data_IF_357252743807
#
_entry.id   IF_357252743807
#
_cell.length_a   1.000
_cell.length_b   1.000
_cell.length_c   1.000
_cell.angle_alpha   90.00
_cell.angle_beta   90.00
_cell.angle_gamma   90.00
#
_symmetry.space_group_name_H-M   'P 1'
#
loop_
_entity.id
_entity.type
_entity.pdbx_description
1 polymer ?
#
# COMPACT_ATOMS: atom_id res chain seq x y z
N UNK A 1 -22.55 8.03 -12.69
CA UNK A 1 -23.65 7.43 -11.34
C UNK A 1 -23.33 6.14 -11.36
N UNK A 2 -23.57 5.59 -10.28
CA UNK A 2 -22.85 4.31 -9.51
C UNK A 2 -24.34 3.35 -9.83
N UNK A 3 -24.54 2.39 -10.23
CA UNK A 3 -25.43 1.10 -10.21
C UNK A 3 -26.53 1.32 -11.19
N UNK A 4 -26.19 2.18 -12.00
CA UNK A 4 -27.42 2.94 -13.33
C UNK A 4 -26.57 3.04 -14.83
N UNK A 5 -27.37 2.74 -15.82
CA UNK A 5 -27.15 3.29 -16.80
C UNK A 5 -27.98 3.56 -17.93
N UNK A 6 -27.78 4.44 -19.04
CA UNK A 6 -29.02 4.54 -19.75
C UNK A 6 -28.55 4.13 -21.02
N UNK A 7 -29.23 3.09 -21.88
CA UNK A 7 -29.59 2.68 -22.61
C UNK A 7 -30.39 2.72 -24.14
N UNK A 8 -30.26 4.02 -24.80
CA UNK A 8 -31.47 4.21 -25.61
C UNK A 8 -32.36 4.99 -24.81
N UNK A 9 -33.42 5.10 -24.87
CA UNK A 9 -34.51 6.30 -24.04
C UNK A 9 -34.98 5.59 -22.36
N UNK A 10 -34.49 4.44 -22.13
CA UNK A 10 -34.78 3.60 -20.98
C UNK A 10 -33.51 3.58 -19.92
N UNK A 11 -33.74 3.61 -18.82
CA UNK A 11 -32.69 3.03 -17.31
C UNK A 11 -32.58 2.08 -17.80
N UNK A 12 -31.66 1.37 -16.86
CA UNK A 12 -31.17 0.30 -16.51
C UNK A 12 -30.15 -0.04 -15.18
N UNK A 13 -30.75 -0.05 -13.99
CA UNK A 13 -29.84 -1.08 -12.99
C UNK A 13 -28.60 -1.60 -13.32
N UNK A 14 -27.64 -1.35 -12.94
CA UNK A 14 -26.24 -2.35 -13.05
C UNK A 14 -25.81 -2.59 -11.66
N UNK A 15 -25.77 -4.21 -11.82
CA UNK A 15 -24.72 -4.70 -10.30
C UNK A 15 -23.11 -4.99 -10.83
N UNK A 16 -22.69 -4.46 -10.25
CA UNK A 16 -20.93 -4.78 -10.57
C UNK A 16 -21.15 -5.90 -9.81
N UNK A 17 -20.29 -6.98 -9.99
CA UNK A 17 -19.52 -8.14 -9.44
C UNK A 17 -18.33 -7.77 -9.19
N UNK A 18 -17.84 -8.14 -8.12
CA UNK A 18 -16.32 -7.95 -7.35
C UNK A 18 -15.30 -8.95 -8.26
N UNK A 19 -14.52 -8.53 -8.62
CA UNK A 19 -13.47 -8.84 -9.69
C UNK A 19 -13.25 -10.66 -9.52
N UNK A 20 -12.83 -10.90 -7.81
CA UNK A 20 -12.70 -12.51 -7.76
C UNK A 20 -13.89 -13.25 -7.53
N UNK A 21 -15.25 -12.56 -7.76
CA UNK A 21 -16.47 -13.74 -8.04
C UNK A 21 -16.70 -13.40 -9.19
N UNK A 22 -16.07 -12.90 -10.29
CA UNK A 22 -16.28 -13.59 -11.69
C UNK A 22 -16.68 -14.05 -12.16
N UNK A 23 -15.73 -15.40 -12.03
CA UNK A 23 -15.66 -16.87 -12.64
C UNK A 23 -16.86 -17.80 -11.73
N UNK A 24 -17.28 -17.58 -10.29
CA UNK A 24 -18.04 -18.29 -9.43
C UNK A 24 -19.82 -17.64 -9.99
N UNK A 25 -19.87 -16.49 -10.06
CA UNK A 25 -21.02 -15.63 -10.24
C UNK A 25 -20.95 -16.16 -12.34
N UNK A 26 -20.09 -16.27 -13.11
CA UNK A 26 -20.26 -16.89 -14.32
C UNK A 26 -20.42 -18.40 -14.66
N UNK A 27 -20.01 -18.69 -13.35
CA UNK A 27 -20.42 -20.50 -13.92
C UNK A 27 -21.91 -21.12 -12.90
N UNK A 28 -22.64 -19.88 -11.89
CA UNK A 28 -23.55 -20.44 -11.84
C UNK A 28 -25.09 -19.36 -12.27
N UNK A 29 -24.72 -18.67 -13.50
CA UNK A 29 -25.40 -17.62 -14.27
C UNK A 29 -25.42 -18.11 -15.55
N UNK A 30 -24.70 -19.18 -15.71
CA UNK A 30 -24.66 -19.84 -17.46
C UNK A 30 -23.49 -18.85 -18.06
N UNK A 31 -22.65 -17.74 -17.93
CA UNK A 31 -21.98 -17.03 -18.55
C UNK A 31 -21.44 -17.56 -19.85
N UNK A 32 -21.40 -17.87 -21.01
CA UNK A 32 -20.48 -17.98 -22.45
C UNK A 32 -19.16 -18.17 -22.32
N UNK A 33 -18.55 -17.16 -21.94
CA UNK A 33 -17.43 -17.18 -21.10
C UNK A 33 -16.71 -17.47 -19.61
N UNK A 34 -17.64 -18.07 -19.26
CA UNK A 34 -17.64 -18.63 -18.25
C UNK A 34 -17.55 -17.61 -17.21
N UNK A 35 -17.37 -16.39 -17.26
CA UNK A 35 -17.12 -15.22 -16.27
C UNK A 35 -18.40 -13.80 -16.43
N UNK A 36 -18.99 -13.92 -15.43
CA UNK A 36 -19.63 -12.66 -15.14
C UNK A 36 -19.27 -11.42 -14.62
N UNK A 37 -19.03 -10.45 -15.62
CA UNK A 37 -18.78 -9.13 -14.91
C UNK A 37 -19.56 -7.89 -14.52
N UNK A 38 -21.02 -8.20 -14.28
CA UNK A 38 -22.34 -7.14 -14.51
C UNK A 38 -23.22 -7.83 -14.58
N UNK A 39 -24.11 -7.79 -14.15
CA UNK A 39 -25.51 -7.77 -14.21
C UNK A 39 -26.64 -6.51 -14.73
N UNK A 40 -26.84 -6.63 -15.83
CA UNK A 40 -28.06 -5.25 -16.27
C UNK A 40 -29.41 -5.61 -16.22
N UNK A 41 -30.47 -4.59 -15.39
CA UNK A 41 -31.43 -5.07 -15.50
C UNK A 41 -32.22 -3.75 -15.73
N UNK A 42 -33.39 -3.88 -16.79
CA UNK A 42 -34.18 -2.70 -17.27
C UNK A 42 -35.08 -2.30 -16.46
N UNK A 43 -35.58 -0.67 -16.30
CA UNK A 43 -35.90 -0.33 -14.88
C UNK A 43 -37.34 0.30 -15.50
N UNK A 44 -37.65 -0.30 -16.89
CA UNK A 44 -38.82 -0.02 -17.67
C UNK A 44 -39.05 1.41 -17.64
N UNK A 45 -37.91 2.61 -17.11
CA UNK A 45 -38.61 4.05 -17.35
C UNK A 45 -37.93 4.88 -18.25
N UNK A 46 -38.22 5.65 -18.86
CA UNK A 46 -37.62 6.83 -18.98
C UNK A 46 -37.65 8.09 -18.39
N UNK A 47 -37.99 8.24 -17.21
CA UNK A 47 -37.81 9.27 -16.17
C UNK A 47 -36.89 9.00 -15.42
N UNK A 48 -36.03 9.99 -15.23
CA UNK A 48 -35.12 10.14 -13.97
C UNK A 48 -35.39 9.96 -12.73
N UNK A 49 -36.49 10.29 -12.24
CA UNK A 49 -36.97 10.44 -10.66
C UNK A 49 -37.37 9.15 -10.30
N UNK A 50 -38.13 8.52 -11.55
CA UNK A 50 -38.90 7.13 -11.54
C UNK A 50 -37.70 6.00 -11.54
N UNK A 51 -36.85 5.77 -12.08
CA UNK A 51 -35.52 5.45 -12.35
C UNK A 51 -35.13 5.47 -11.03
N UNK A 52 -34.38 6.35 -10.71
CA UNK A 52 -34.11 5.94 -8.80
C UNK A 52 -34.91 5.63 -7.83
N UNK A 53 -35.94 5.83 -7.90
CA UNK A 53 -36.32 4.80 -6.98
C UNK A 53 -36.55 3.32 -6.80
N UNK A 54 -36.72 3.14 -8.40
CA UNK A 54 -37.17 1.72 -8.67
C UNK A 54 -35.38 0.60 -8.38
N UNK A 55 -34.63 1.53 -8.16
CA UNK A 55 -32.90 1.46 -8.48
C UNK A 55 -32.70 0.16 -7.41
N UNK A 56 -33.06 0.84 -6.41
CA UNK A 56 -32.56 -0.02 -4.83
C UNK A 56 -33.24 -1.14 -4.61
N UNK A 57 -34.43 -1.13 -5.42
CA UNK A 57 -35.50 -2.50 -5.22
C UNK A 57 -34.95 -3.14 -6.20
N UNK A 58 -34.85 -2.95 -7.39
CA UNK A 58 -33.88 -3.91 -8.13
C UNK A 58 -32.59 -4.33 -8.21
N UNK A 59 -31.75 -3.32 -7.46
CA UNK A 59 -30.16 -3.87 -7.37
C UNK A 59 -30.55 -5.27 -6.06
N UNK A 60 -31.74 -4.95 -5.10
CA UNK A 60 -31.84 -5.69 -3.87
C UNK A 60 -31.97 -7.02 -4.71
N UNK A 61 -33.12 -7.01 -5.78
CA UNK A 61 -33.54 -8.22 -6.17
C UNK A 61 -32.99 -9.41 -7.45
N UNK A 62 -31.99 -8.34 -7.86
CA UNK A 62 -30.81 -8.95 -8.41
C UNK A 62 -29.80 -9.47 -7.64
N UNK A 63 -29.57 -8.94 -6.75
CA UNK A 63 -28.45 -9.65 -5.82
C UNK A 63 -29.18 -11.04 -5.26
N UNK A 64 -30.65 -10.91 -4.35
CA UNK A 64 -30.82 -12.41 -4.01
C UNK A 64 -31.24 -13.15 -5.02
N UNK A 65 -31.69 -12.89 -6.57
CA UNK A 65 -31.41 -14.16 -7.35
C UNK A 65 -29.91 -14.45 -7.49
N UNK A 66 -29.00 -13.63 -7.43
CA UNK A 66 -27.72 -14.39 -7.65
C UNK A 66 -27.28 -15.03 -6.44
N UNK A 67 -27.65 -14.45 -5.39
CA UNK A 67 -27.05 -15.47 -3.88
C UNK A 67 -28.07 -16.48 -3.70
N UNK A 68 -29.18 -16.44 -4.26
CA UNK A 68 -29.90 -18.26 -4.37
C UNK A 68 -29.10 -18.83 -5.34
N UNK A 69 -28.69 -18.19 -6.32
CA UNK A 69 -28.45 -19.36 -7.45
C UNK A 69 -26.96 -19.64 -7.29
N UNK A 70 -26.20 -18.78 -6.43
CA UNK A 70 -24.80 -19.10 -5.47
C UNK A 70 -24.91 -20.27 -4.37
N UNK A 71 -25.96 -19.92 -3.63
CA UNK A 71 -26.30 -21.35 -2.11
C UNK A 71 -26.71 -22.33 -3.16
N UNK A 72 -27.49 -22.71 -4.45
CA UNK A 72 -27.60 -23.76 -5.35
C UNK A 72 -26.35 -24.46 -5.31
N UNK A 73 -25.24 -23.85 -5.57
CA UNK A 73 -24.07 -24.65 -6.37
C UNK A 73 -23.32 -24.20 -5.07
N UNK A 74 -24.01 -24.64 -3.41
CA UNK A 74 -22.67 -24.32 -2.55
C UNK A 74 -21.81 -23.44 -2.84
N UNK A 75 -21.90 -22.58 -2.93
CA UNK A 75 -20.95 -21.74 -2.89
C UNK A 75 -21.51 -20.16 -1.81
N UNK A 76 -20.67 -19.34 -1.64
CA UNK A 76 -21.15 -18.25 -0.73
C UNK A 76 -21.63 -17.55 -1.16
N UNK A 77 -23.27 -16.79 -0.43
CA UNK A 77 -23.40 -15.52 -0.95
C UNK A 77 -22.38 -14.43 -1.29
N UNK A 78 -23.49 -13.52 -2.26
CA UNK A 78 -22.28 -12.17 -2.15
C UNK A 78 -22.49 -11.31 -1.15
N UNK A 79 -23.44 -11.44 0.18
CA UNK A 79 -23.77 -11.50 1.39
C UNK A 79 -23.48 -12.55 2.56
N UNK A 80 -22.53 -11.82 3.57
CA UNK A 80 -22.96 -12.57 4.76
C UNK A 80 -21.25 -12.82 5.14
N UNK A 81 -20.52 -11.82 6.20
CA UNK A 81 -20.04 -12.04 6.67
C UNK A 81 -18.31 -11.71 5.94
N UNK A 82 -19.06 -11.90 4.47
CA UNK A 82 -17.47 -11.64 3.19
C UNK A 82 -17.56 -10.61 2.57
N UNK A 83 -16.71 -9.73 3.25
CA UNK A 83 -16.07 -8.73 2.90
C UNK A 83 -14.98 -9.07 1.97
N UNK A 84 -14.86 -8.81 0.83
CA UNK A 84 -13.27 -9.48 0.10
C UNK A 84 -12.31 -9.60 0.82
N UNK A 85 -11.74 -10.74 0.99
CA UNK A 85 -10.36 -10.44 1.47
C UNK A 85 -9.87 -10.04 0.53
N UNK A 86 -9.71 -8.69 -0.04
CA UNK A 86 -8.83 -7.85 -0.22
C UNK A 86 -7.93 -7.94 0.81
N UNK A 87 -6.77 -7.80 0.93
CA UNK A 87 -5.62 -7.50 1.70
C UNK A 87 -5.74 -6.44 2.87
N UNK A 88 -6.86 -5.16 2.57
CA UNK A 88 -7.07 -4.19 2.92
C UNK A 88 -7.92 -4.71 4.42
N UNK A 89 -7.16 -4.44 5.41
CA UNK A 89 -7.86 -4.59 6.35
C UNK A 89 -8.79 -3.45 7.10
N UNK A 90 -9.64 -3.83 8.11
CA UNK A 90 -10.51 -2.69 8.24
C UNK A 90 -10.34 -1.73 8.33
N UNK A 91 -9.04 -1.28 8.72
CA UNK A 91 -8.09 0.06 8.95
C UNK A 91 -7.83 0.66 7.52
N UNK A 92 -7.76 0.24 6.68
CA UNK A 92 -7.68 0.94 5.16
C UNK A 92 -9.01 1.46 5.14
N UNK A 93 -10.23 0.33 4.51
CA UNK A 93 -11.46 1.46 4.43
C UNK A 93 -11.61 2.21 5.08
N UNK A 94 -11.57 2.23 6.20
CA UNK A 94 -11.33 3.57 7.33
C UNK A 94 -10.78 5.01 7.02
N UNK A 95 -9.42 4.44 6.39
CA UNK A 95 -8.43 5.13 5.90
C UNK A 95 -8.96 5.93 4.99
N UNK A 96 -9.56 5.11 3.61
CA UNK A 96 -10.13 5.57 2.44
C UNK A 96 -11.02 6.28 2.48
N UNK A 97 -11.79 6.13 3.04
CA UNK A 97 -13.63 6.72 4.21
C UNK A 97 -12.87 8.38 4.40
N UNK A 98 -11.97 8.08 5.02
CA UNK A 98 -11.36 9.76 6.40
C UNK A 98 -10.61 10.66 5.74
N UNK A 99 -10.12 9.89 4.13
CA UNK A 99 -9.38 10.51 2.91
C UNK A 99 -10.32 11.17 1.90
N UNK A 100 -11.15 10.51 2.02
CA UNK A 100 -12.24 10.97 1.00
C UNK A 100 -13.01 12.13 1.38
N UNK A 101 -13.70 12.10 3.02
CA UNK A 101 -14.15 13.00 3.69
C UNK A 101 -13.41 14.42 3.50
N UNK A 102 -12.00 14.18 3.61
CA UNK A 102 -11.07 15.22 3.64
C UNK A 102 -11.29 15.92 2.49
N UNK A 103 -11.00 15.50 1.38
CA UNK A 103 -11.30 15.72 0.22
C UNK A 103 -12.79 16.71 -0.28
N UNK A 104 -13.77 16.05 0.03
CA UNK A 104 -14.85 16.56 0.19
C UNK A 104 -15.01 17.58 0.99
N UNK A 105 -14.60 17.71 2.37
CA UNK A 105 -14.00 18.83 3.47
C UNK A 105 -13.90 20.29 2.60
N UNK A 106 -12.16 19.65 1.71
CA UNK A 106 -11.69 20.67 1.18
C UNK A 106 -11.91 21.54 0.39
N UNK A 107 -13.00 20.73 -0.55
CA UNK A 107 -14.14 21.12 -1.50
C UNK A 107 -15.18 21.99 -1.53
N UNK A 108 -15.40 21.70 0.08
CA UNK A 108 -16.94 22.50 0.52
C UNK A 108 -16.78 23.76 0.27
N UNK A 109 -18.02 25.03 0.12
CA UNK A 109 -17.60 26.27 0.20
C UNK A 109 -18.34 26.66 1.60
N UNK A 110 -17.43 27.97 2.47
CA UNK A 110 -17.76 28.06 3.63
C UNK A 110 -18.94 29.07 3.79
N UNK A 111 -19.76 29.28 2.40
CA UNK A 111 -20.99 29.79 2.84
C UNK A 111 -22.36 29.15 1.97
N UNK A 112 -23.19 29.11 2.70
CA UNK A 112 -24.49 28.34 2.73
C UNK A 112 -25.80 29.03 2.56
N UNK A 113 -26.15 29.01 1.52
CA UNK A 113 -27.65 29.95 1.74
C UNK A 113 -28.63 29.35 2.64
N UNK A 114 -29.23 30.23 3.95
CA UNK A 114 -29.56 29.04 4.60
C UNK A 114 -30.79 28.80 4.28
N UNK A 115 -31.62 27.42 4.44
CA UNK A 115 -32.73 26.68 4.34
C UNK A 115 -34.21 27.27 4.99
N UNK A 116 -35.05 28.27 4.58
CA UNK A 116 -36.03 28.83 5.06
C UNK A 116 -37.26 27.92 5.31
N UNK A 117 -38.29 28.10 5.92
CA UNK A 117 -39.17 27.03 6.10
C UNK A 117 -39.86 26.99 4.94
N UNK A 118 -40.09 28.67 3.89
CA UNK A 118 -40.91 28.81 3.08
C UNK A 118 -40.24 29.22 2.33
N UNK A 119 -40.25 29.02 0.77
CA UNK A 119 -40.03 29.79 -0.15
C UNK A 119 -39.49 31.45 0.28
N UNK A 120 -40.55 31.78 1.31
CA UNK A 120 -40.50 33.41 1.51
C UNK A 120 -39.17 33.70 2.16
N UNK A 121 -38.65 34.36 1.79
CA UNK A 121 -37.11 34.87 3.07
C UNK A 121 -37.62 36.18 3.81
N UNK A 122 -39.27 36.53 3.75
CA UNK A 122 -39.93 37.45 4.56
C UNK A 122 -40.30 36.83 5.66
N UNK A 123 -40.61 35.62 6.31
CA UNK A 123 -41.31 34.85 7.27
C UNK A 123 -40.02 34.60 8.33
N UNK A 124 -38.91 34.41 8.22
CA UNK A 124 -37.73 34.41 8.72
C UNK A 124 -37.34 33.26 9.50
N UNK A 125 -38.05 31.99 9.17
CA UNK A 125 -38.31 30.69 9.97
C UNK A 125 -37.03 29.98 9.41
N UNK A 126 -35.54 29.93 9.77
CA UNK A 126 -34.44 29.18 9.28
C UNK A 126 -34.79 27.66 10.20
N UNK A 127 -34.92 26.54 8.81
CA UNK A 127 -35.22 25.36 9.27
C UNK A 127 -33.71 24.65 9.74
N UNK A 128 -32.61 24.90 9.18
CA UNK A 128 -31.24 24.20 9.80
C UNK A 128 -30.40 25.67 10.10
N UNK A 129 -29.70 25.40 10.88
CA UNK A 129 -28.32 26.47 11.95
C UNK A 129 -27.16 26.31 10.61
N UNK A 130 -27.36 25.54 9.72
CA UNK A 130 -25.62 24.80 9.23
C UNK A 130 -25.10 26.20 8.48
N UNK A 131 -24.58 26.93 9.28
CA UNK A 131 -24.09 28.35 9.18
C UNK A 131 -23.24 28.20 7.54
N UNK A 132 -22.60 26.69 7.25
CA UNK A 132 -21.56 26.48 5.75
C UNK A 132 -22.05 25.19 5.14
N UNK A 133 -21.65 24.78 4.32
CA UNK A 133 -21.72 23.82 3.22
C UNK A 133 -20.37 22.91 3.95
N UNK A 134 -19.72 23.56 4.43
CA UNK A 134 -18.73 22.31 5.09
C UNK A 134 -19.12 22.40 6.48
N UNK A 135 -19.73 22.61 7.88
CA UNK A 135 -20.34 22.71 8.43
C UNK A 135 -21.39 21.50 8.79
N UNK A 136 -22.25 21.75 7.47
CA UNK A 136 -22.97 20.46 7.22
C UNK A 136 -22.78 19.33 6.56
N UNK A 137 -21.29 19.27 5.97
CA UNK A 137 -20.97 18.52 5.41
C UNK A 137 -19.94 17.77 6.74
N UNK A 138 -19.56 18.41 7.40
CA UNK A 138 -18.78 17.74 8.74
C UNK A 138 -19.83 16.94 9.50
N UNK A 139 -20.71 17.51 9.60
CA UNK A 139 -21.93 16.47 9.84
C UNK A 139 -21.70 15.49 9.83
N UNK A 140 -22.20 15.08 8.66
CA UNK A 140 -21.85 14.29 7.29
C UNK A 140 -20.84 13.23 7.57
N UNK A 141 -19.88 13.66 7.84
CA UNK A 141 -18.54 13.22 7.85
C UNK A 141 -18.87 12.41 9.32
N UNK A 142 -18.75 13.06 10.18
CA UNK A 142 -19.16 12.77 11.86
C UNK A 142 -20.18 11.44 11.88
N UNK A 143 -21.45 11.47 11.35
CA UNK A 143 -22.49 10.30 11.46
C UNK A 143 -21.53 9.40 10.41
N UNK A 144 -21.00 9.62 9.53
CA UNK A 144 -20.77 8.52 8.47
C UNK A 144 -18.84 7.60 8.98
N UNK A 145 -18.41 8.30 10.06
CA UNK A 145 -17.72 7.75 10.92
C UNK A 145 -17.73 7.46 12.29
N UNK A 146 -18.59 7.52 12.69
CA UNK A 146 -19.26 6.79 13.83
C UNK A 146 -20.55 5.50 13.42
N UNK A 147 -21.21 5.88 12.42
CA UNK A 147 -21.53 4.42 11.69
C UNK A 147 -20.57 3.39 11.15
N UNK A 148 -19.31 3.79 10.86
CA UNK A 148 -18.07 2.88 10.79
C UNK A 148 -17.92 2.26 11.80
N UNK A 149 -17.67 3.18 13.11
CA UNK A 149 -17.27 2.43 14.44
C UNK A 149 -18.17 1.66 14.85
N UNK A 150 -19.15 2.36 14.88
CA UNK A 150 -20.62 0.78 15.42
C UNK A 150 -20.51 -0.09 14.47
N UNK A 151 -19.72 -0.47 14.15
CA UNK A 151 -19.85 -1.56 12.71
C UNK A 151 -18.61 -2.47 13.50
N UNK A 152 -17.60 -1.59 13.93
CA UNK A 152 -16.33 -2.03 14.31
C UNK A 152 -17.12 -2.76 16.20
N UNK A 153 -17.25 -1.67 16.64
CA UNK A 153 -17.69 -2.15 18.25
C UNK A 153 -18.91 -3.58 17.98
N UNK A 154 -19.66 -3.70 16.84
CA UNK A 154 -20.73 -5.33 16.12
C UNK A 154 -19.83 -6.02 16.14
N UNK A 155 -18.93 -6.31 15.63
CA UNK A 155 -17.87 -7.24 15.28
C UNK A 155 -16.94 -7.66 16.62
N UNK A 156 -16.54 -6.95 17.15
CA UNK A 156 -16.10 -7.16 18.69
C UNK A 156 -16.83 -6.94 19.68
N UNK A 157 -18.01 -8.14 20.26
CA UNK A 157 -18.59 -7.27 21.36
C UNK A 157 -17.39 -7.12 22.71
N UNK A 158 -18.18 -6.23 23.42
CA UNK A 158 -17.67 -6.28 24.92
C UNK A 158 -16.44 -5.02 24.60
N UNK A 159 -15.97 -4.28 26.04
CA UNK A 159 -15.23 -3.21 26.18
C UNK A 159 -13.98 -3.13 25.13
N UNK A 160 -13.81 -4.45 24.80
CA UNK A 160 -12.40 -4.29 23.97
C UNK A 160 -12.50 -3.98 22.18
N UNK A 161 -13.62 -4.30 22.00
CA UNK A 161 -14.36 -3.72 20.96
C UNK A 161 -14.81 -2.20 20.58
N UNK A 162 -15.26 -1.71 21.90
CA UNK A 162 -15.70 -0.52 22.03
C UNK A 162 -14.28 0.27 22.04
N UNK A 163 -13.41 0.16 22.92
CA UNK A 163 -11.92 1.10 23.22
C UNK A 163 -11.35 1.16 21.35
N UNK A 164 -11.29 -0.15 20.41
CA UNK A 164 -11.52 -0.52 19.19
C UNK A 164 -11.87 0.98 18.29
N UNK A 165 -13.23 0.91 18.40
CA UNK A 165 -14.03 1.52 17.47
C UNK A 165 -14.16 2.80 18.39
N UNK A 166 -13.70 3.28 19.32
CA UNK A 166 -13.54 4.77 19.74
C UNK A 166 -12.04 5.79 19.40
N UNK A 167 -10.81 4.78 19.36
CA UNK A 167 -9.95 4.63 18.55
C UNK A 167 -9.95 5.14 17.37
N UNK A 168 -10.61 3.80 16.46
CA UNK A 168 -10.49 3.95 14.69
C UNK A 168 -11.27 5.41 14.66
N UNK A 169 -12.56 5.53 15.01
CA UNK A 169 -13.38 7.16 14.92
C UNK A 169 -12.74 8.17 15.40
N UNK A 170 -11.69 8.40 16.28
CA UNK A 170 -10.76 9.34 16.55
C UNK A 170 -9.98 10.02 15.91
N UNK A 171 -8.93 8.57 14.95
CA UNK A 171 -8.45 8.27 14.23
C UNK A 171 -8.67 8.68 12.92
N UNK A 172 -9.96 8.21 12.49
CA UNK A 172 -10.65 8.79 11.23
C UNK A 172 -11.19 9.97 11.01
N UNK A 173 -11.27 10.77 11.97
CA UNK A 173 -11.41 12.13 12.40
C UNK A 173 -10.61 12.75 12.31
N UNK A 174 -9.46 12.89 13.17
CA UNK A 174 -8.64 13.63 12.56
C UNK A 174 -7.90 13.31 11.77
N UNK A 175 -7.81 12.58 10.73
CA UNK A 175 -7.54 12.61 9.42
C UNK A 175 -8.57 13.38 8.47
N UNK A 176 -9.83 13.10 8.85
CA UNK A 176 -10.93 13.45 7.76
C UNK A 176 -10.99 15.43 8.04
N UNK A 177 -10.56 16.21 9.15
CA UNK A 177 -10.56 16.97 9.26
C UNK A 177 -9.14 17.47 8.96
N UNK A 178 -8.00 17.07 8.87
CA UNK A 178 -6.88 17.03 8.43
C UNK A 178 -5.97 17.71 9.71
N UNK A 179 -5.97 17.11 11.02
CA UNK A 179 -4.90 17.08 11.80
C UNK A 179 -4.22 16.42 11.84
N UNK A 180 -4.42 15.09 10.97
CA UNK A 180 -3.11 14.41 11.24
C UNK A 180 -3.21 14.09 9.74
N UNK A 181 -1.76 13.39 9.45
CA UNK A 181 -1.31 13.25 7.97
C UNK A 181 -1.01 12.08 7.93
N UNK A 182 -2.09 11.03 7.30
CA UNK A 182 -1.41 9.15 7.10
C UNK A 182 0.16 9.42 6.43
N UNK A 183 0.49 8.17 6.34
CA UNK A 183 2.12 8.30 5.69
C UNK A 183 1.46 7.73 4.19
N UNK A 184 0.27 7.11 3.67
CA UNK A 184 -0.22 6.42 3.15
C UNK A 184 -0.17 7.62 1.73
N UNK A 185 -0.81 9.39 2.03
CA UNK A 185 -0.74 10.59 0.93
C UNK A 185 0.73 10.34 0.91
N UNK A 186 1.79 10.60 1.68
CA UNK A 186 3.25 11.24 1.62
C UNK A 186 3.74 10.21 0.86
N UNK A 187 3.26 8.96 0.94
CA UNK A 187 4.18 7.62 0.44
C UNK A 187 3.59 7.35 -1.27
N UNK A 188 2.49 7.65 -1.46
CA UNK A 188 1.93 7.98 -3.26
C UNK A 188 2.16 8.87 -3.26
N UNK A 189 2.96 10.07 -3.00
CA UNK A 189 3.31 10.87 -3.51
C UNK A 189 4.97 10.80 -3.99
N UNK A 190 5.75 10.34 -2.90
CA UNK A 190 7.21 10.29 -3.05
C UNK A 190 7.88 8.82 -3.37
N UNK A 191 7.42 7.70 -3.59
CA UNK A 191 7.51 6.61 -4.29
C UNK A 191 7.00 6.77 -5.85
N UNK A 192 6.45 7.73 -6.33
CA UNK A 192 6.50 7.84 -7.98
C UNK A 192 7.62 8.47 -8.18
N UNK A 193 7.95 9.85 -6.90
CA UNK A 193 8.81 10.12 -7.81
C UNK A 193 10.29 9.95 -7.89
N UNK A 194 10.40 9.01 -7.24
CA UNK A 194 11.94 7.85 -7.32
C UNK A 194 11.80 7.35 -8.79
N UNK A 195 10.22 6.80 -9.13
CA UNK A 195 10.12 6.19 -10.47
C UNK A 195 11.03 7.05 -11.92
N UNK A 196 12.00 6.24 -12.61
CA UNK A 196 13.03 6.59 -13.15
C UNK A 196 14.01 7.20 -12.58
N UNK A 197 14.51 8.01 -11.57
CA UNK A 197 15.62 8.24 -10.82
C UNK A 197 16.22 7.68 -10.45
N UNK A 198 15.85 6.36 -10.11
CA UNK A 198 16.38 5.52 -8.79
C UNK A 198 16.24 3.78 -9.33
N UNK A 199 16.75 2.93 -8.94
CA UNK A 199 16.99 1.57 -9.58
C UNK A 199 15.18 0.82 -9.02
N UNK A 200 15.06 0.03 -9.76
CA UNK A 200 13.51 -0.54 -9.22
C UNK A 200 14.08 -1.53 -7.90
N UNK A 201 15.37 -1.69 -7.93
CA UNK A 201 15.70 -2.43 -6.79
C UNK A 201 16.04 -1.74 -5.55
N UNK A 202 16.26 -0.51 -5.37
CA UNK A 202 16.04 0.33 -4.58
C UNK A 202 14.70 1.29 -4.07
N UNK A 203 13.75 1.12 -4.77
CA UNK A 203 11.88 1.12 -4.67
C UNK A 203 11.45 0.03 -4.31
N UNK A 204 12.22 -0.92 -4.15
CA UNK A 204 11.94 -2.57 -3.60
C UNK A 204 12.57 -2.46 -1.87
N UNK A 205 13.71 -2.02 -1.79
CA UNK A 205 13.99 -1.78 -0.38
C UNK A 205 13.74 -0.81 0.16
N UNK A 206 13.02 0.40 -0.78
CA UNK A 206 12.05 1.51 0.13
C UNK A 206 11.01 0.57 0.82
N UNK A 207 10.26 -0.35 -0.33
CA UNK A 207 9.19 -1.16 0.06
C UNK A 207 9.38 -1.79 1.29
N UNK A 208 10.19 -2.78 1.25
CA UNK A 208 10.81 -3.50 2.49
C UNK A 208 10.94 -2.22 3.87
N UNK A 209 11.58 -1.70 3.84
CA UNK A 209 12.09 -0.79 4.93
C UNK A 209 10.46 -0.14 5.56
N UNK A 210 9.47 0.09 4.52
CA UNK A 210 7.80 0.69 5.13
C UNK A 210 7.30 -0.68 6.23
N UNK A 211 8.00 -2.08 5.04
CA UNK A 211 6.92 -3.13 5.91
C UNK A 211 7.66 -3.31 6.88
N UNK A 212 8.77 -3.39 6.82
CA UNK A 212 9.53 -3.70 8.84
C UNK A 212 8.49 -2.73 9.91
N UNK A 213 9.10 -1.23 9.11
CA UNK A 213 8.40 0.14 10.40
C UNK A 213 6.98 -0.63 10.84
N UNK A 214 5.94 -0.84 9.86
CA UNK A 214 4.80 -1.32 9.99
C UNK A 214 4.41 -2.46 10.57
N UNK A 215 5.44 -3.90 10.91
CA UNK A 215 5.70 -4.95 11.25
C UNK A 215 5.54 -4.39 12.68
N UNK A 216 6.68 -4.04 13.28
CA UNK A 216 7.38 -3.25 14.27
C UNK A 216 5.83 -2.94 15.38
N UNK A 217 5.33 -1.77 14.48
CA UNK A 217 4.47 -0.54 14.91
C UNK A 217 3.16 -1.25 15.73
N UNK A 218 2.86 -2.64 14.66
CA UNK A 218 1.60 -3.43 14.89
C UNK A 218 1.99 -4.75 16.11
N UNK A 219 3.42 -5.16 15.98
CA UNK A 219 3.61 -6.12 17.26
C UNK A 219 4.03 -4.91 18.58
N UNK A 220 4.01 -3.76 18.82
CA UNK A 220 4.41 -2.44 19.88
C UNK A 220 2.53 -2.51 20.33
N UNK A 221 1.98 -2.49 19.32
CA UNK A 221 0.24 -2.48 19.63
C UNK A 221 -0.49 -3.84 20.12
N UNK A 222 0.70 -4.68 20.66
CA UNK A 222 0.01 -6.15 20.59
C UNK A 222 -0.75 -6.69 19.16
N UNK A 223 -0.62 -6.57 18.46
CA UNK A 223 -1.00 -6.73 17.00
C UNK A 223 -0.49 -7.71 16.23
N UNK A 224 -0.85 -8.60 15.43
CA UNK A 224 -0.12 -9.30 14.09
C UNK A 224 -0.62 -8.93 12.84
N UNK A 225 -0.11 -8.06 12.12
CA UNK A 225 -0.43 -7.63 10.78
C UNK A 225 -0.42 -8.90 9.72
N UNK A 226 -0.93 -9.21 8.86
CA UNK A 226 -0.62 -10.03 7.50
C UNK A 226 -0.02 -8.79 6.17
N UNK A 227 -0.15 -7.71 6.42
CA UNK A 227 0.26 -6.92 5.55
C UNK A 227 0.58 -5.52 6.37
N UNK A 228 2.26 -5.54 6.58
CA UNK A 228 2.71 -4.67 7.00
C UNK A 228 3.15 -3.71 6.49
N UNK A 229 2.86 -3.45 5.51
CA UNK A 229 3.21 -2.03 4.69
C UNK A 229 1.66 -1.25 4.90
N UNK A 230 0.54 -2.02 4.32
CA UNK A 230 -0.46 -1.78 4.21
C UNK A 230 -1.19 -1.07 5.78
N UNK A 231 -0.86 -1.49 6.74
CA UNK A 231 -0.37 -1.13 8.27
C UNK A 231 0.20 0.31 8.66
N UNK A 232 1.66 0.33 7.90
CA UNK A 232 2.27 1.49 8.27
C UNK A 232 1.77 2.55 7.63
N UNK A 233 0.89 2.20 6.50
CA UNK A 233 0.33 3.50 5.49
C UNK A 233 -0.78 4.15 6.38
N UNK A 234 -1.46 3.72 7.18
CA UNK A 234 -2.52 4.25 7.91
C UNK A 234 -1.63 4.66 9.13
N UNK A 235 -0.82 5.00 9.69
CA UNK A 235 0.01 5.72 10.62
C UNK A 235 0.02 6.92 10.13
N UNK A 236 -0.17 7.94 11.20
CA UNK A 236 0.28 9.35 10.99
C UNK A 236 1.53 9.53 11.32
N UNK A 237 2.23 10.41 10.62
CA UNK A 237 3.55 10.87 10.23
C UNK A 237 3.96 11.34 11.80
N UNK A 238 3.14 12.58 12.34
CA UNK A 238 3.01 12.92 13.80
C UNK A 238 3.29 11.85 14.65
N UNK A 239 2.93 10.85 14.83
CA UNK A 239 3.26 9.66 15.37
C UNK A 239 4.50 8.89 16.10
N UNK A 240 5.38 9.24 14.34
CA UNK A 240 6.42 8.66 15.13
C UNK A 240 7.77 9.93 15.44
N UNK A 241 8.10 9.82 17.03
CA UNK A 241 9.19 10.75 17.34
C UNK A 241 10.23 9.76 17.78
N UNK A 242 11.71 10.40 18.43
CA UNK A 242 12.58 10.02 18.17
C UNK A 242 12.73 8.67 19.10
N UNK A 243 11.86 8.34 20.14
CA UNK A 243 11.62 6.96 21.41
C UNK A 243 11.22 5.75 19.67
N UNK A 244 10.22 6.15 19.45
CA UNK A 244 9.48 5.09 18.14
C UNK A 244 11.00 4.83 17.63
N UNK A 245 11.74 5.53 17.00
CA UNK A 245 13.05 5.49 15.96
C UNK A 245 13.57 4.51 17.26
N UNK A 246 14.05 5.05 18.34
CA UNK A 246 15.25 4.18 19.17
C UNK A 246 14.87 2.51 19.09
N UNK A 247 13.32 2.81 19.60
CA UNK A 247 12.91 1.28 20.14
C UNK A 247 13.01 0.35 18.70
N UNK A 248 12.24 0.86 17.03
CA UNK A 248 12.35 0.36 16.24
C UNK A 248 13.35 -0.20 16.39
N UNK A 249 14.72 0.73 16.06
CA UNK A 249 16.54 0.41 16.05
C UNK A 249 16.89 -1.19 16.53
N UNK A 250 16.47 -0.90 18.02
CA UNK A 250 16.57 -1.61 18.96
C UNK A 250 16.19 -3.25 18.72
N UNK A 251 14.68 -2.99 17.95
CA UNK A 251 14.00 -4.48 17.69
C UNK A 251 14.60 -5.14 16.38
N UNK A 252 14.84 -3.95 15.37
CA UNK A 252 15.77 -4.51 14.04
C UNK A 252 16.98 -5.33 14.68
N UNK A 253 18.15 -5.10 15.73
CA UNK A 253 19.23 -5.70 15.99
C UNK A 253 19.05 -6.80 16.66
N UNK A 254 17.58 -7.09 16.98
CA UNK A 254 17.16 -8.18 18.37
C UNK A 254 16.82 -9.15 17.33
N UNK A 255 16.44 -8.89 15.58
CA UNK A 255 15.92 -9.55 14.93
C UNK A 255 16.75 -10.76 14.44
N UNK A 256 16.73 -12.37 14.41
CA UNK A 256 17.61 -12.93 13.86
C UNK A 256 17.82 -12.78 12.59
N UNK A 257 19.25 -12.97 12.10
CA UNK A 257 19.65 -13.41 10.88
C UNK A 257 19.54 -12.14 10.17
N UNK A 258 19.18 -10.58 10.41
CA UNK A 258 19.84 -9.46 10.25
C UNK A 258 20.94 -8.52 10.87
N UNK A 259 21.80 -8.37 9.61
CA UNK A 259 23.25 -7.93 9.86
C UNK A 259 23.24 -6.20 10.40
N UNK A 260 24.13 -5.73 10.92
CA UNK A 260 24.13 -4.37 10.67
C UNK A 260 24.09 -3.76 9.71
N UNK A 261 24.11 -3.95 8.62
CA UNK A 261 24.09 -3.21 7.12
C UNK A 261 22.74 -3.28 6.78
N UNK A 262 21.70 -4.35 6.89
CA UNK A 262 20.62 -4.53 6.60
C UNK A 262 20.19 -3.50 7.87
N UNK A 263 20.51 -3.66 8.82
CA UNK A 263 19.43 -2.38 9.77
C UNK A 263 20.01 -0.75 9.39
N UNK A 264 21.35 -0.66 8.88
CA UNK A 264 21.67 0.35 8.19
C UNK A 264 20.93 1.24 6.76
N UNK A 265 20.34 0.00 6.35
CA UNK A 265 19.69 0.26 5.28
C UNK A 265 18.25 0.19 5.17
N UNK A 266 17.30 -0.38 6.67
CA UNK A 266 16.00 0.19 6.89
C UNK A 266 16.05 1.62 7.62
N UNK A 267 17.13 1.99 8.51
CA UNK A 267 17.18 3.25 8.65
C UNK A 267 17.29 4.48 7.97
N UNK A 268 18.12 4.09 6.69
CA UNK A 268 18.52 4.96 5.82
C UNK A 268 17.47 5.20 4.82
N UNK A 269 16.44 3.84 4.49
CA UNK A 269 15.56 4.40 4.03
C UNK A 269 14.05 5.60 4.35
N UNK A 270 13.80 5.61 6.42
CA UNK A 270 13.42 6.04 6.52
C UNK A 270 14.06 7.85 6.65
N UNK A 271 15.55 7.75 6.95
CA UNK A 271 15.84 9.23 6.71
C UNK A 271 15.40 10.23 5.41
N UNK A 272 15.65 9.13 4.49
CA UNK A 272 15.59 9.35 3.21
C UNK A 272 14.31 10.02 2.87
N UNK A 273 13.15 9.49 3.39
CA UNK A 273 11.64 9.43 3.57
C UNK A 273 11.60 10.84 3.98
N UNK A 274 12.01 10.74 5.40
CA UNK A 274 11.55 12.27 5.76
C UNK A 274 12.43 13.26 5.81
N UNK A 275 13.42 13.27 5.12
CA UNK A 275 14.21 14.14 4.63
C UNK A 275 12.97 15.47 3.64
N UNK A 276 12.76 14.01 2.50
CA UNK A 276 12.01 14.61 1.35
C UNK A 276 10.28 15.29 2.40
N UNK A 277 9.85 14.32 3.14
CA UNK A 277 8.68 14.90 3.81
C UNK A 277 9.25 16.27 4.70
N UNK A 278 10.42 16.63 4.96
CA UNK A 278 10.97 17.70 5.70
C UNK A 278 10.95 18.84 4.82
N UNK A 279 11.18 18.71 3.38
CA UNK A 279 11.74 19.47 2.20
C UNK A 279 10.54 20.04 1.78
N UNK A 280 9.22 19.20 1.99
CA UNK A 280 8.15 19.39 0.96
C UNK A 280 7.32 19.94 2.39
N UNK A 281 7.66 20.55 3.91
CA UNK A 281 6.65 20.94 4.73
C UNK A 281 5.50 20.15 5.24
N UNK A 282 6.07 18.94 5.38
CA UNK A 282 5.02 17.90 6.09
C UNK A 282 5.33 17.19 7.10
N UNK A 283 6.86 17.70 7.61
CA UNK A 283 7.45 17.03 8.58
C UNK A 283 8.36 18.68 9.21
N UNK A 284 8.74 19.23 10.53
CA UNK A 284 9.54 20.19 11.19
C UNK A 284 10.60 19.79 11.22
N UNK A 285 10.61 18.41 11.88
CA UNK A 285 12.27 17.98 12.22
C UNK A 285 12.01 16.16 11.57
N UNK A 286 13.03 15.83 11.89
CA UNK A 286 13.20 14.58 11.00
C UNK A 286 13.77 13.51 12.35
N UNK A 287 12.89 12.68 12.75
CA UNK A 287 12.83 11.91 14.15
C UNK A 287 14.69 10.83 13.53
N UNK A 288 14.72 10.35 12.48
CA UNK A 288 15.60 9.54 11.58
C UNK A 288 16.88 9.91 12.11
N UNK A 289 17.51 11.51 11.99
CA UNK A 289 18.53 11.94 11.88
C UNK A 289 19.66 11.13 13.42
N UNK A 290 20.54 10.56 12.61
CA UNK A 290 21.50 10.08 13.55
C UNK A 290 21.38 8.71 13.70
N UNK A 291 20.11 8.20 13.72
CA UNK A 291 19.60 7.11 13.96
C UNK A 291 20.62 5.68 13.59
N UNK A 292 21.18 5.72 12.27
CA UNK A 292 22.36 4.84 11.73
C UNK A 292 23.78 4.90 12.64
N UNK A 293 23.98 6.31 13.80
CA UNK A 293 25.38 6.22 14.01
C UNK A 293 25.53 4.82 14.92
N UNK A 294 27.41 5.20 15.16
CA UNK A 294 27.31 3.62 15.93
C UNK A 294 27.44 2.00 15.13
N UNK A 295 26.35 2.43 14.13
CA UNK A 295 26.24 1.11 13.28
C UNK A 295 27.50 0.87 12.27
N UNK A 296 28.15 1.84 11.64
CA UNK A 296 29.50 1.73 10.99
C UNK A 296 30.58 1.39 11.77
N UNK A 297 30.35 1.52 13.19
CA UNK A 297 31.74 0.65 14.24
C UNK A 297 31.59 -0.80 14.22
N UNK A 298 29.75 -1.46 14.13
CA UNK A 298 29.66 -2.31 14.61
C UNK A 298 30.08 -3.11 12.73
N UNK A 299 29.60 -2.80 11.99
CA UNK A 299 30.06 -3.33 10.41
C UNK A 299 31.45 -3.23 10.42
N UNK A 300 32.23 -2.61 10.72
CA UNK A 300 33.88 -2.38 11.03
C UNK A 300 34.30 -3.56 12.08
N UNK A 301 33.65 -3.73 12.97
CA UNK A 301 34.46 -4.93 13.67
C UNK A 301 32.92 -6.06 14.07
N UNK A 302 33.13 -7.08 13.40
CA UNK A 302 32.71 -8.24 12.95
C UNK A 302 32.67 -9.21 13.50
N UNK A 303 33.70 -9.09 14.84
CA UNK A 303 34.12 -10.51 15.84
C UNK A 303 33.31 -10.12 16.99
N UNK A 304 32.26 -9.45 17.22
CA UNK A 304 31.73 -8.82 18.53
C UNK A 304 30.43 -9.75 18.01
N UNK A 305 29.69 -9.54 16.51
CA UNK A 305 28.41 -9.84 16.23
C UNK A 305 28.19 -11.34 16.10
N UNK A 306 29.16 -12.20 15.97
CA UNK A 306 29.14 -13.48 15.99
C UNK A 306 28.55 -14.59 17.24
N UNK A 307 29.84 -13.40 18.24
CA UNK A 307 29.45 -14.45 19.74
C UNK A 307 28.05 -14.23 20.27
N UNK A 308 27.44 -13.05 19.89
CA UNK A 308 25.68 -12.97 20.84
C UNK A 308 24.76 -14.08 20.05
N UNK A 309 24.57 -14.30 18.83
CA UNK A 309 23.86 -15.38 17.94
C UNK A 309 24.51 -16.84 18.33
N UNK A 310 25.46 -17.15 18.59
CA UNK A 310 26.24 -18.64 18.21
C UNK A 310 25.81 -18.80 20.03
N UNK A 311 25.16 -18.16 20.98
CA UNK A 311 25.49 -18.58 22.34
C UNK A 311 24.38 -19.72 22.91
N UNK A 312 23.19 -19.29 21.81
CA UNK A 312 21.71 -20.36 22.02
C UNK A 312 21.14 -21.19 21.50
N UNK A 313 22.00 -21.81 20.34
CA UNK A 313 21.88 -23.05 20.07
C UNK A 313 23.30 -23.39 18.48
N UNK A 314 23.95 -24.62 19.41
CA UNK A 314 24.22 -25.28 18.46
C UNK A 314 25.42 -26.11 19.44
N UNK A 315 25.64 -26.75 20.21
CA UNK A 315 26.31 -28.10 21.03
C UNK A 315 26.04 -29.41 20.95
N UNK A 316 24.82 -29.70 20.10
CA UNK A 316 24.06 -31.20 19.96
C UNK A 316 23.87 -31.26 18.40
N UNK A 317 23.89 -30.40 17.35
CA UNK A 317 23.76 -30.73 16.20
C UNK A 317 24.91 -30.47 15.02
N UNK A 318 26.15 -30.40 15.10
CA UNK A 318 27.11 -30.15 14.52
C UNK A 318 27.72 -31.88 14.01
N UNK A 319 27.74 -32.74 14.88
CA UNK A 319 28.11 -34.01 15.28
C UNK A 319 27.43 -35.00 14.63
N UNK A 320 25.69 -34.57 13.63
CA UNK A 320 25.06 -35.21 12.59
C UNK A 320 25.43 -35.05 11.27
N UNK A 321 25.52 -34.30 11.00
CA UNK A 321 25.65 -33.59 9.26
C UNK A 321 26.96 -34.21 8.91
N UNK A 322 28.27 -34.09 9.56
CA UNK A 322 29.34 -34.88 9.55
C UNK A 322 29.57 -36.25 8.17
N UNK A 323 28.63 -36.97 7.77
CA UNK A 323 28.93 -38.48 7.84
C UNK A 323 28.08 -38.58 6.06
N UNK A 324 27.90 -37.92 5.49
CA UNK A 324 27.82 -38.08 4.07
C UNK A 324 28.63 -37.27 2.82
N UNK A 325 29.90 -37.59 3.04
CA UNK A 325 30.39 -37.04 1.90
C UNK A 325 31.48 -38.08 1.12
N UNK A 326 31.17 -38.69 0.12
CA UNK A 326 31.22 -39.43 -1.33
C UNK A 326 30.72 -38.96 -2.33
N UNK A 327 30.70 -38.58 -3.60
CA UNK A 327 31.45 -38.00 -4.17
C UNK A 327 31.68 -36.89 -5.00
N UNK A 328 32.37 -35.79 -5.75
CA UNK A 328 32.61 -35.41 -7.00
C UNK A 328 33.05 -34.48 -6.70
N UNK A 329 34.67 -34.38 -6.97
CA UNK A 329 35.65 -33.33 -7.20
C UNK A 329 35.36 -32.86 -8.50
N UNK A 330 35.05 -31.06 -8.46
CA UNK A 330 36.25 -29.99 -9.61
C UNK A 330 36.30 -28.87 -8.99
N UNK A 331 37.35 -28.66 -8.47
CA UNK A 331 37.63 -26.92 -7.94
C UNK A 331 37.93 -26.92 -9.90
N UNK A 332 36.95 -25.52 -9.33
CA UNK A 332 37.20 -24.20 -9.98
C UNK A 332 37.88 -22.70 -8.71
N UNK A 333 39.31 -22.57 -9.14
CA UNK A 333 39.44 -21.38 -8.45
C UNK A 333 39.12 -19.82 -9.33
N UNK A 334 38.17 -18.87 -8.59
CA UNK A 334 38.20 -18.02 -9.04
C UNK A 334 39.47 -17.22 -9.00
N UNK A 335 39.87 -16.56 -10.00
CA UNK A 335 40.63 -14.90 -10.03
C UNK A 335 39.37 -13.93 -10.10
N UNK A 336 39.38 -12.99 -9.65
CA UNK A 336 38.40 -12.05 -9.17
C UNK A 336 37.94 -11.44 -10.49
N UNK A 337 36.30 -11.81 -10.26
CA UNK A 337 35.29 -10.95 -11.50
C UNK A 337 34.49 -10.97 -10.51
N UNK A 338 33.64 -9.76 -10.59
CA UNK A 338 31.87 -9.18 -10.62
C UNK A 338 31.07 -10.29 -11.13
N UNK A 339 30.43 -10.98 -10.26
CA UNK A 339 29.46 -11.85 -11.10
C UNK A 339 27.73 -10.17 -10.75
N UNK A 340 28.30 -10.32 -12.36
CA UNK A 340 27.00 -9.93 -12.59
C UNK A 340 26.94 -9.19 -14.15
N UNK A 341 26.27 -10.22 -15.05
CA UNK A 341 25.90 -10.15 -16.65
C UNK A 341 27.28 -11.16 -17.28
N UNK A 342 26.78 -11.56 -18.29
CA UNK A 342 25.11 -11.51 -19.19
C UNK A 342 24.35 -12.87 -19.60
N UNK A 343 23.66 -13.11 -19.12
CA UNK A 343 22.19 -13.33 -19.67
C UNK A 343 21.43 -12.69 -20.82
N UNK A 344 21.97 -12.40 -22.02
CA UNK A 344 21.45 -11.99 -23.26
C UNK A 344 22.28 -12.68 -24.37
N UNK A 345 22.79 -13.48 -24.84
CA UNK A 345 23.70 -13.72 -26.02
C UNK A 345 22.52 -14.43 -27.04
N UNK A 346 21.87 -13.81 -27.46
CA UNK A 346 20.96 -14.19 -29.15
C UNK A 346 22.34 -14.60 -29.61
N UNK A 347 21.78 -15.96 -30.22
CA UNK A 347 22.64 -17.09 -31.00
C UNK A 347 22.35 -15.76 -32.68
N UNK A 348 23.12 -15.29 -33.19
CA UNK A 348 23.43 -14.96 -34.36
C UNK A 348 24.62 -13.91 -34.06
N UNK A 349 26.01 -14.43 -33.75
CA UNK A 349 27.21 -14.21 -34.59
C UNK A 349 28.34 -15.61 -34.76
N UNK A 350 28.42 -16.31 -35.17
CA UNK A 350 28.86 -17.13 -35.58
C UNK A 350 29.14 -17.21 -36.97
N UNK A 351 30.43 -16.40 -37.30
CA UNK A 351 31.41 -16.72 -38.69
C UNK A 351 32.36 -15.49 -38.77
N UNK A 352 33.33 -16.25 -39.05
CA UNK A 352 34.82 -16.52 -39.64
C UNK A 352 35.63 -15.02 -38.98
N UNK A 353 36.60 -16.05 -38.27
CA UNK A 353 38.15 -15.58 -38.29
C UNK A 353 38.80 -16.81 -38.19
N UNK A 354 39.73 -17.79 -38.98
CA UNK A 354 40.68 -18.11 -39.95
C UNK A 354 41.70 -17.23 -40.27
N UNK A 355 42.68 -16.89 -40.12
CA UNK A 355 43.99 -16.97 -40.58
C UNK A 355 44.94 -15.99 -39.75
N UNK A 356 45.96 -16.97 -39.19
CA UNK A 356 47.26 -16.38 -38.99
C UNK A 356 47.73 -15.95 -40.08
N UNK A 357 48.52 -14.77 -39.60
CA UNK A 357 50.14 -14.31 -39.87
C UNK A 357 50.76 -13.72 -39.15
N UNK A 358 51.49 -13.49 -38.43
CA UNK A 358 53.09 -12.60 -38.41
C UNK A 358 54.09 -12.75 -39.43
N UNK A 359 54.86 -12.04 -39.33
CA UNK A 359 55.45 -10.34 -38.97
C UNK A 359 56.01 -9.60 -40.01
N UNK A 360 56.69 -8.65 -39.01
CA UNK A 360 57.90 -7.51 -39.57
C UNK A 360 57.34 -5.89 -39.55
N UNK A 361 58.23 -5.65 -38.79
CA UNK A 361 59.18 -4.03 -39.39
C UNK A 361 58.50 -3.14 -39.80
N UNK A 362 58.07 -1.61 -39.22
CA UNK A 362 59.69 -0.57 -38.98
C UNK A 362 58.95 0.41 -38.31
N UNK A 363 59.73 0.96 -37.26
CA UNK A 363 59.83 2.62 -36.81
C UNK A 363 59.46 3.27 -38.02
N UNK A 364 58.97 4.53 -38.00
CA UNK A 364 59.42 5.63 -37.48
C UNK A 364 58.09 7.15 -37.55
N UNK A 365 58.85 7.49 -36.22
CA UNK A 365 58.24 8.55 -35.63
C UNK A 365 58.24 10.01 -36.61
N UNK A 366 57.05 10.82 -37.07
CA UNK A 366 57.88 12.37 -36.89
C UNK A 366 56.67 13.35 -36.30
N UNK A 367 56.84 14.41 -35.91
CA UNK A 367 56.72 14.95 -35.10
C UNK A 367 55.15 16.06 -35.41
N UNK A 368 54.19 16.37 -34.25
CA UNK A 368 53.39 18.06 -34.39
C UNK A 368 53.95 19.09 -35.17
N UNK A 369 53.09 20.34 -34.69
CA UNK A 369 51.75 20.53 -34.60
C UNK A 369 51.84 21.82 -35.21
N UNK A 370 50.80 22.77 -35.92
CA UNK A 370 49.41 23.48 -35.29
C UNK A 370 48.79 24.23 -35.87
N UNK A 371 47.64 24.45 -35.45
CA UNK A 371 46.30 25.46 -35.68
C UNK A 371 46.16 26.21 -37.01
N UNK A 372 44.95 26.84 -37.11
CA UNK A 372 44.45 27.51 -37.17
C UNK A 372 42.87 27.58 -37.73
N UNK A 373 41.73 28.35 -37.71
CA UNK A 373 40.32 28.18 -37.09
C UNK A 373 40.18 28.82 -38.74
N UNK A 374 39.13 28.60 -39.08
CA UNK A 374 37.41 29.28 -39.75
C UNK A 374 36.38 29.07 -39.38
#
# INVERSE_FOLDING_TARGET
>A
MQGMTKRGSVYYARLIIPKDRWADTGRVTGARNGTRRDIVKSLETKDYREALRRRDAALSAMREAINQALSAHNLPPLQGSWSPSLGSSLQTQILEQALKARKDLAGADDYRTPEYLNDDPSEGIVVSESFSSRDFGADIVNEALAQAANRIAAQYPGSKGQRMADEAYHQAHDIAFGLTTPLSILLDRWLPQLEGNVTQELIDRHHRGFSRLGQYLAESQGSKTSDPEGFVRTIAIETIDKKVVGHFREWLEALPGIGPRVVASHLSTMNTFWKWAEQVGYAETNPWQGSTHGLKKKIANPRRAMTRSASRRSRRLFSRLMRYRVSSVRRRRCQGVRHRRPCRATWSRVRKQRRIRVPGSQRLSFRLPPRMSA
#
